data_IF_044752006101
#
_entry.id   IF_044752006101
#
_cell.length_a   1.000
_cell.length_b   1.000
_cell.length_c   1.000
_cell.angle_alpha   90.00
_cell.angle_beta   90.00
_cell.angle_gamma   90.00
#
_symmetry.space_group_name_H-M   'P 1'
#
loop_
_entity.id
_entity.type
_entity.pdbx_description
1 polymer ?
#
# COMPACT_ATOMS: atom_id res chain seq x y z
N UNK A 1 -25.06 -46.20 19.23
CA UNK A 1 -24.51 -47.69 20.31
C UNK A 1 -25.75 -48.13 20.79
N UNK A 2 -25.84 -49.22 19.65
CA UNK A 2 -27.06 -50.65 20.61
C UNK A 2 -26.09 -51.14 21.16
N UNK A 3 -26.30 -51.63 22.57
CA UNK A 3 -25.75 -52.42 23.49
C UNK A 3 -25.89 -53.89 23.21
N UNK A 4 -25.85 -54.61 22.48
CA UNK A 4 -25.64 -55.86 22.20
C UNK A 4 -24.70 -56.98 21.18
N UNK A 5 -23.35 -56.30 20.41
CA UNK A 5 -22.79 -57.17 20.31
C UNK A 5 -21.08 -56.94 21.13
N UNK A 6 -20.67 -58.27 21.05
CA UNK A 6 -19.60 -58.29 22.09
C UNK A 6 -17.81 -58.27 21.62
N UNK A 7 -18.15 -57.73 19.99
CA UNK A 7 -17.11 -57.27 19.59
C UNK A 7 -17.48 -55.79 18.45
N UNK A 8 -17.84 -54.73 19.67
CA UNK A 8 -17.55 -53.35 18.67
C UNK A 8 -16.33 -53.26 18.55
N UNK A 9 -15.59 -52.92 17.57
CA UNK A 9 -14.89 -52.29 16.95
C UNK A 9 -15.14 -51.07 16.60
N UNK A 10 -14.63 -49.60 18.07
CA UNK A 10 -15.14 -48.68 17.78
C UNK A 10 -14.26 -47.94 16.92
N UNK A 11 -14.81 -47.59 15.71
CA UNK A 11 -13.80 -46.48 14.92
C UNK A 11 -13.96 -45.27 15.13
N UNK A 12 -12.84 -45.07 15.76
CA UNK A 12 -12.96 -43.20 16.28
C UNK A 12 -12.04 -42.92 14.95
N UNK A 13 -12.75 -42.18 13.77
CA UNK A 13 -12.56 -41.50 12.81
C UNK A 13 -11.90 -40.13 13.60
N UNK A 14 -10.30 -39.92 13.67
CA UNK A 14 -10.47 -38.43 13.65
C UNK A 14 -10.03 -37.88 13.12
N UNK A 15 -10.89 -37.08 12.80
CA UNK A 15 -10.94 -35.83 11.17
C UNK A 15 -9.90 -35.10 12.09
N UNK A 16 -8.61 -35.02 11.17
CA UNK A 16 -7.52 -33.95 11.78
C UNK A 16 -8.21 -32.10 11.03
N UNK A 17 -7.60 -31.32 12.21
CA UNK A 17 -8.09 -29.99 11.64
C UNK A 17 -7.91 -29.25 9.74
N UNK A 18 -8.59 -29.31 9.37
CA UNK A 18 -8.62 -28.48 8.12
C UNK A 18 -9.30 -27.38 7.68
N UNK A 19 -8.63 -26.63 6.61
CA UNK A 19 -9.72 -25.67 6.22
C UNK A 19 -8.90 -23.98 6.92
N UNK A 20 -7.89 -24.05 7.12
CA UNK A 20 -7.28 -22.78 7.45
C UNK A 20 -6.96 -22.05 6.31
N UNK A 21 -7.04 -20.52 6.16
CA UNK A 21 -6.78 -19.94 4.75
C UNK A 21 -6.14 -19.06 5.46
N UNK A 22 -4.76 -18.88 4.49
CA UNK A 22 -4.09 -17.78 4.45
C UNK A 22 -4.13 -16.64 3.42
N UNK A 23 -4.39 -15.36 3.65
CA UNK A 23 -4.91 -14.42 2.66
C UNK A 23 -4.02 -13.30 2.72
N UNK A 24 -4.08 -12.68 1.36
CA UNK A 24 -3.26 -11.47 0.59
C UNK A 24 -3.89 -10.61 0.94
N UNK A 25 -4.02 -9.56 1.05
CA UNK A 25 -5.13 -8.21 0.22
C UNK A 25 -5.14 -7.89 -1.22
N UNK A 26 -6.39 -7.59 -1.11
CA UNK A 26 -6.71 -6.99 -2.55
C UNK A 26 -6.68 -5.47 -2.30
N UNK A 27 -5.81 -4.42 -2.63
CA UNK A 27 -5.26 -3.20 -2.19
C UNK A 27 -4.93 -2.29 -3.34
N UNK A 28 -5.51 -0.82 -2.91
CA UNK A 28 -5.28 -0.25 -4.49
C UNK A 28 -5.05 1.12 -3.64
N UNK A 29 -3.38 1.83 -3.58
CA UNK A 29 -2.91 3.07 -3.24
C UNK A 29 -2.08 3.87 -4.06
N UNK A 30 -1.60 5.10 -4.06
CA UNK A 30 -1.42 5.84 -4.83
C UNK A 30 0.38 5.99 -4.81
N UNK A 31 0.97 6.30 -6.16
CA UNK A 31 2.07 7.21 -5.90
C UNK A 31 2.36 8.09 -6.87
N UNK A 32 3.21 8.78 -6.80
CA UNK A 32 3.89 10.13 -7.68
C UNK A 32 3.82 9.40 -9.23
N UNK A 33 3.48 9.69 -9.93
CA UNK A 33 3.38 8.99 -11.15
C UNK A 33 4.59 9.50 -12.23
N UNK A 34 5.04 11.07 -11.51
CA UNK A 34 6.29 11.53 -11.63
C UNK A 34 7.63 10.93 -11.79
N UNK A 35 7.82 10.85 -10.17
CA UNK A 35 8.79 10.13 -9.53
C UNK A 35 8.74 8.99 -9.26
N UNK A 36 7.87 7.94 -9.84
CA UNK A 36 7.42 6.78 -9.43
C UNK A 36 7.42 6.41 -7.64
N UNK A 37 7.69 7.62 -6.58
CA UNK A 37 7.97 6.89 -5.34
C UNK A 37 6.48 7.14 -4.52
N UNK A 38 6.32 5.74 -4.07
CA UNK A 38 5.25 5.71 -3.23
C UNK A 38 5.67 4.59 -2.52
N UNK A 39 4.29 4.20 -1.02
CA UNK A 39 4.36 3.44 -0.54
C UNK A 39 3.08 2.65 0.08
N UNK A 40 2.88 1.56 0.38
CA UNK A 40 1.72 0.82 0.81
C UNK A 40 1.93 0.13 1.76
N UNK A 41 1.10 -0.08 3.04
CA UNK A 41 1.62 -1.34 3.62
C UNK A 41 0.13 -2.55 3.59
N UNK A 42 0.01 -3.63 3.76
CA UNK A 42 -0.64 -4.57 3.48
C UNK A 42 -0.61 -5.52 4.83
N UNK A 43 -2.29 -5.26 5.06
CA UNK A 43 -2.13 -6.68 6.11
C UNK A 43 -2.74 -8.72 5.45
N UNK A 44 -1.47 -9.21 6.29
CA UNK A 44 -1.96 -10.61 5.95
C UNK A 44 -2.74 -11.20 6.80
N UNK A 45 -3.94 -12.08 6.44
CA UNK A 45 -4.55 -12.09 7.95
C UNK A 45 -4.62 -13.77 7.41
N UNK A 46 -5.25 -14.75 8.35
CA UNK A 46 -5.71 -15.84 8.78
C UNK A 46 -7.41 -16.17 9.31
N UNK A 47 -7.43 -17.03 8.61
CA UNK A 47 -9.25 -17.49 9.01
C UNK A 47 -9.11 -19.17 9.02
N UNK A 48 -10.14 -19.26 9.94
CA UNK A 48 -10.65 -20.58 9.76
C UNK A 48 -11.96 -21.07 9.35
N UNK A 49 -12.06 -22.02 8.73
CA UNK A 49 -13.58 -22.04 8.22
C UNK A 49 -14.27 -22.96 8.98
N UNK A 50 -15.88 -22.19 9.48
CA UNK A 50 -16.73 -22.78 10.41
C UNK A 50 -16.83 -24.50 10.42
N UNK A 51 -16.91 -24.78 8.86
CA UNK A 51 -16.55 -26.44 8.54
C UNK A 51 -15.70 -27.26 9.34
N UNK A 52 -14.86 -26.70 9.58
CA UNK A 52 -13.24 -27.34 10.20
C UNK A 52 -13.44 -28.24 11.60
N UNK A 53 -13.21 -29.45 11.23
CA UNK A 53 -13.47 -30.11 12.31
C UNK A 53 -12.74 -29.54 13.93
N UNK A 54 -13.46 -29.41 14.70
CA UNK A 54 -12.79 -28.56 15.81
C UNK A 54 -13.14 -26.75 15.95
N UNK A 55 -13.99 -26.59 14.85
CA UNK A 55 -13.58 -25.16 15.27
C UNK A 55 -13.82 -24.60 16.12
N UNK A 56 -13.76 -23.80 16.64
CA UNK A 56 -12.33 -22.79 16.13
C UNK A 56 -11.45 -23.69 17.12
N UNK A 57 -10.13 -23.83 16.18
CA UNK A 57 -8.99 -24.77 16.42
C UNK A 57 -7.82 -23.79 17.11
N UNK A 58 -7.49 -23.70 18.46
CA UNK A 58 -5.89 -23.18 18.77
C UNK A 58 -4.80 -23.48 18.51
N UNK A 59 -4.81 -21.85 17.30
CA UNK A 59 -3.42 -22.56 16.84
C UNK A 59 -1.93 -21.91 17.47
N UNK A 60 -1.02 -23.05 17.54
CA UNK A 60 0.33 -22.00 18.29
C UNK A 60 1.41 -21.47 17.82
N UNK A 61 1.15 -20.83 16.43
CA UNK A 61 2.30 -20.22 15.59
C UNK A 61 1.93 -20.87 13.87
N UNK A 62 2.61 -20.10 13.04
CA UNK A 62 2.62 -20.07 12.02
C UNK A 62 3.99 -19.79 11.17
N UNK A 63 4.59 -20.51 9.95
CA UNK A 63 5.16 -19.62 8.80
C UNK A 63 4.57 -19.39 7.88
N UNK A 64 5.00 -18.52 7.27
CA UNK A 64 4.49 -18.03 6.06
C UNK A 64 5.65 -17.32 5.26
N UNK A 65 5.29 -17.49 3.97
CA UNK A 65 6.34 -16.88 2.74
C UNK A 65 5.56 -16.23 1.87
N UNK A 66 5.54 -15.36 0.76
CA UNK A 66 4.78 -14.14 0.04
C UNK A 66 5.81 -13.69 -0.81
N UNK A 67 5.32 -13.58 -1.82
CA UNK A 67 6.30 -12.87 -3.29
C UNK A 67 5.59 -12.07 -3.65
N UNK A 68 6.52 -10.70 -3.89
CA UNK A 68 6.10 -9.67 -5.00
C UNK A 68 6.82 -9.24 -5.88
N UNK A 69 6.31 -8.81 -6.92
CA UNK A 69 7.22 -8.44 -7.90
C UNK A 69 8.92 -7.34 -7.67
N UNK A 70 9.59 -7.90 -7.87
CA UNK A 70 10.98 -6.91 -7.34
C UNK A 70 11.27 -5.64 -8.03
N UNK A 71 10.46 -5.65 -9.11
CA UNK A 71 10.92 -4.86 -10.32
C UNK A 71 9.51 -3.18 -10.13
N UNK A 72 8.41 -3.69 -9.44
CA UNK A 72 7.45 -2.13 -8.87
C UNK A 72 7.45 -2.33 -7.19
N UNK A 73 7.75 -2.93 -6.80
CA UNK A 73 7.50 -2.70 -5.35
C UNK A 73 8.56 -3.62 -4.49
N UNK A 74 9.34 -2.81 -3.57
CA UNK A 74 10.30 -3.91 -2.22
C UNK A 74 9.67 -3.51 -0.71
N UNK A 75 9.91 -4.81 -0.06
CA UNK A 75 9.14 -4.97 1.37
C UNK A 75 10.26 -4.32 2.22
N UNK A 76 10.25 -3.55 3.11
CA UNK A 76 10.55 -2.30 3.65
C UNK A 76 10.57 -3.03 5.14
N UNK A 77 9.83 -3.74 5.40
CA UNK A 77 9.52 -3.54 6.87
C UNK A 77 8.11 -5.28 6.83
N UNK A 78 7.91 -6.23 7.97
CA UNK A 78 7.65 -6.61 8.60
C UNK A 78 6.91 -6.99 9.81
N UNK A 79 5.95 -6.46 10.28
CA UNK A 79 5.84 -5.91 11.99
C UNK A 79 4.61 -6.73 12.59
N UNK A 80 4.33 -7.75 13.94
CA UNK A 80 3.48 -7.96 14.18
C UNK A 80 2.34 -7.65 13.94
N UNK A 81 1.06 -7.94 14.12
CA UNK A 81 -0.39 -7.35 13.59
C UNK A 81 -0.67 -7.08 15.60
N UNK A 82 -1.97 -6.15 15.76
CA UNK A 82 -1.94 -6.07 17.18
C UNK A 82 -2.40 -7.10 18.01
N UNK A 83 -3.32 -8.15 17.09
CA UNK A 83 -3.57 -9.03 17.65
C UNK A 83 -2.76 -10.17 18.13
N UNK A 84 -1.29 -10.38 17.31
CA UNK A 84 -0.42 -11.53 17.88
C UNK A 84 0.47 -10.19 18.91
N UNK A 85 0.25 -9.04 19.25
CA UNK A 85 1.14 -8.28 20.14
C UNK A 85 0.22 -8.13 21.18
N UNK A 86 -0.35 -9.01 21.63
CA UNK A 86 -1.39 -8.95 22.91
C UNK A 86 -0.92 -10.40 23.57
N UNK A 87 -0.17 -11.33 22.52
CA UNK A 87 -0.04 -12.67 23.17
C UNK A 87 0.94 -12.17 24.30
N UNK A 88 1.11 -13.30 25.61
CA UNK A 88 1.69 -13.62 26.38
C UNK A 88 1.78 -12.00 27.17
N UNK A 89 0.73 -11.78 27.69
CA UNK A 89 0.28 -10.39 28.85
C UNK A 89 0.51 -9.11 27.86
N UNK A 90 0.64 -8.97 26.40
CA UNK A 90 0.74 -7.68 25.48
C UNK A 90 2.50 -7.48 25.20
N UNK A 91 3.16 -8.53 25.37
CA UNK A 91 4.63 -9.23 25.15
C UNK A 91 4.81 -9.47 24.17
N UNK A 92 3.85 -9.74 22.94
CA UNK A 92 4.06 -10.07 21.91
C UNK A 92 4.18 -12.08 21.75
N UNK A 93 4.72 -12.02 20.39
CA UNK A 93 4.30 -14.12 20.43
C UNK A 93 6.15 -13.81 21.24
N UNK A 94 6.36 -15.08 21.23
CA UNK A 94 8.26 -15.38 22.10
C UNK A 94 8.58 -15.73 20.81
N UNK A 95 8.61 -15.75 20.09
CA UNK A 95 9.12 -15.86 18.13
C UNK A 95 8.81 -14.95 17.52
N UNK A 96 8.94 -14.08 16.75
CA UNK A 96 8.81 -13.42 15.34
C UNK A 96 10.19 -13.25 14.51
N UNK A 97 10.29 -13.46 13.43
CA UNK A 97 11.40 -13.58 12.47
C UNK A 97 10.70 -13.51 11.33
N UNK A 98 11.35 -12.28 10.52
CA UNK A 98 11.31 -11.72 9.12
C UNK A 98 12.45 -12.26 8.07
N UNK A 99 12.26 -12.51 6.71
CA UNK A 99 13.16 -12.14 6.08
C UNK A 99 12.44 -11.80 5.10
N UNK A 100 13.32 -9.90 5.15
CA UNK A 100 12.94 -9.51 4.01
C UNK A 100 13.88 -9.66 2.66
N UNK A 101 13.44 -9.89 1.21
CA UNK A 101 14.19 -9.79 0.19
C UNK A 101 13.16 -9.00 -1.28
N UNK A 102 13.86 -8.53 -2.09
CA UNK A 102 13.75 -7.70 -3.24
C UNK A 102 12.35 -8.61 -3.67
N UNK A 103 12.16 -9.87 -3.58
CA UNK A 103 10.96 -10.21 -4.57
C UNK A 103 9.95 -10.88 -3.36
N UNK A 104 10.39 -10.75 -2.32
CA UNK A 104 9.35 -11.15 -1.29
C UNK A 104 9.74 -11.37 0.41
N UNK A 105 8.89 -12.00 1.35
CA UNK A 105 8.94 -11.88 2.51
C UNK A 105 8.79 -13.12 2.98
N UNK A 106 9.42 -13.57 3.99
CA UNK A 106 9.48 -15.12 4.60
C UNK A 106 8.92 -14.82 6.07
N UNK A 107 7.85 -15.37 6.96
CA UNK A 107 7.77 -14.79 8.03
C UNK A 107 7.48 -16.12 9.18
N UNK A 108 8.61 -16.32 10.17
CA UNK A 108 8.38 -17.42 11.19
C UNK A 108 7.51 -16.58 12.87
N UNK A 109 6.69 -17.62 13.23
CA UNK A 109 5.76 -17.08 14.75
C UNK A 109 5.82 -18.11 14.85
N UNK A 110 5.81 -17.84 17.03
CA UNK A 110 5.91 -19.17 17.70
C UNK A 110 5.07 -18.15 18.62
N UNK A 111 3.91 -18.47 18.83
CA UNK A 111 2.99 -17.45 20.23
C UNK A 111 3.65 -17.67 21.06
N UNK A 112 3.82 -18.57 21.91
CA UNK A 112 4.62 -19.32 23.53
C UNK A 112 5.15 -20.43 23.19
N UNK A 113 6.30 -20.15 23.51
CA UNK A 113 7.63 -21.44 23.85
C UNK A 113 7.18 -22.39 25.16
N UNK A 114 6.09 -21.62 25.68
CA UNK A 114 5.38 -22.85 26.87
C UNK A 114 4.02 -23.32 26.87
N UNK A 115 3.64 -22.94 25.44
CA UNK A 115 2.37 -23.18 24.80
C UNK A 115 1.16 -23.03 25.90
N UNK A 116 1.21 -22.18 26.54
CA UNK A 116 0.14 -21.30 27.51
C UNK A 116 -0.96 -20.21 26.73
N UNK A 117 -0.06 -19.25 25.51
CA UNK A 117 -1.06 -18.82 25.00
C UNK A 117 -0.92 -19.20 23.06
N UNK A 118 -2.60 -19.31 22.74
CA UNK A 118 -3.32 -19.62 21.59
C UNK A 118 -3.63 -18.53 20.93
N UNK A 119 -4.03 -18.95 19.94
CA UNK A 119 -4.98 -17.81 18.80
C UNK A 119 -6.21 -18.78 17.91
N UNK A 120 -7.44 -18.10 18.28
CA UNK A 120 -8.61 -19.03 17.55
C UNK A 120 -8.85 -18.09 16.42
N UNK A 121 -8.72 -18.42 15.07
CA UNK A 121 -9.43 -17.33 14.11
C UNK A 121 -10.79 -17.31 13.55
N UNK A 122 -11.65 -17.20 14.33
CA UNK A 122 -13.29 -17.47 14.05
C UNK A 122 -13.59 -16.52 12.99
N UNK A 123 -13.00 -15.46 12.56
CA UNK A 123 -13.30 -14.96 11.39
C UNK A 123 -12.08 -14.36 11.10
N UNK A 124 -11.59 -13.90 9.89
CA UNK A 124 -10.94 -13.45 9.13
C UNK A 124 -9.91 -12.12 10.41
N UNK A 125 -8.81 -12.42 10.36
CA UNK A 125 -7.61 -11.84 11.02
C UNK A 125 -6.44 -11.33 10.87
N UNK A 126 -5.87 -10.34 10.93
CA UNK A 126 -4.78 -9.96 10.06
C UNK A 126 -3.62 -10.57 11.69
N UNK A 127 -2.40 -10.82 10.89
CA UNK A 127 -1.39 -11.69 11.70
C UNK A 127 -0.08 -11.10 11.55
N UNK A 128 0.08 -10.09 10.22
CA UNK A 128 1.34 -9.63 9.75
C UNK A 128 1.16 -8.00 9.28
N UNK A 129 1.85 -7.27 9.20
CA UNK A 129 1.95 -6.04 8.23
C UNK A 129 3.18 -5.96 7.67
N UNK A 130 2.99 -5.95 6.15
CA UNK A 130 4.18 -5.93 5.22
C UNK A 130 3.84 -4.42 4.85
N UNK A 131 5.29 -3.35 5.66
CA UNK A 131 5.37 -2.25 4.31
C UNK A 131 6.07 -2.56 3.19
N UNK A 132 5.92 -2.03 1.87
CA UNK A 132 6.37 -1.53 0.32
C UNK A 132 6.58 -0.20 0.35
N UNK A 133 8.06 -0.12 -0.51
CA UNK A 133 7.87 0.40 -1.03
C UNK A 133 8.27 0.96 -2.57
N UNK A 134 7.76 1.46 -3.31
CA UNK A 134 7.89 1.57 -4.58
C UNK A 134 9.28 1.59 -5.34
N UNK A 135 9.34 0.90 -6.40
CA UNK A 135 10.60 0.77 -7.47
C UNK A 135 10.38 2.10 -7.95
N UNK A 136 10.53 3.42 -8.06
CA UNK A 136 10.37 4.51 -8.23
C UNK A 136 11.12 4.67 -9.56
N UNK A 137 12.15 4.74 -10.17
CA UNK A 137 12.89 4.29 -11.06
C UNK A 137 12.34 3.64 -12.27
N UNK A 138 11.11 2.49 -12.15
CA UNK A 138 10.54 1.62 -12.87
C UNK A 138 8.96 2.10 -13.10
N UNK A 139 8.78 3.15 -12.14
CA UNK A 139 7.14 3.46 -11.83
C UNK A 139 7.46 5.31 -12.21
N UNK A 140 8.12 5.85 -12.69
CA UNK A 140 8.65 6.92 -13.11
C UNK A 140 8.17 7.24 -14.08
N UNK A 141 6.68 8.22 -14.74
CA UNK A 141 5.69 8.68 -15.85
C UNK A 141 4.87 7.69 -16.22
N UNK A 142 4.63 6.96 -15.27
CA UNK A 142 3.34 6.13 -15.74
C UNK A 142 1.95 6.79 -15.22
N UNK A 143 1.42 7.03 -16.06
CA UNK A 143 0.06 7.71 -16.06
C UNK A 143 -1.80 6.40 -16.14
N UNK A 144 -1.00 5.20 -16.46
CA UNK A 144 -2.13 4.50 -16.27
C UNK A 144 -1.95 3.66 -15.15
N UNK A 145 -2.95 3.14 -14.03
CA UNK A 145 -3.12 2.58 -12.92
C UNK A 145 -2.09 1.36 -13.32
N UNK A 146 -1.20 0.34 -12.39
CA UNK A 146 -0.03 -0.75 -12.34
C UNK A 146 -0.66 -1.52 -11.36
N UNK A 147 -0.61 -2.83 -12.14
CA UNK A 147 -0.80 -3.98 -11.19
C UNK A 147 0.32 -4.65 -10.10
N UNK A 148 0.55 -5.36 -9.08
CA UNK A 148 1.49 -6.13 -8.72
C UNK A 148 0.80 -7.32 -7.83
N UNK A 149 1.08 -8.46 -8.38
CA UNK A 149 0.30 -9.37 -7.52
C UNK A 149 1.15 -9.83 -6.04
N UNK A 150 0.04 -10.32 -5.43
CA UNK A 150 1.02 -10.64 -3.66
C UNK A 150 0.80 -12.42 -3.69
N UNK A 151 1.87 -12.95 -4.08
CA UNK A 151 1.47 -14.45 -4.20
C UNK A 151 2.32 -15.19 -3.16
N UNK A 152 1.14 -15.94 -2.62
CA UNK A 152 1.67 -17.09 -1.76
C UNK A 152 2.87 -18.17 -2.62
N UNK A 153 4.29 -18.18 -1.61
CA UNK A 153 4.97 -19.16 -2.53
C UNK A 153 6.17 -19.71 -1.32
N UNK A 154 6.47 -20.35 -1.63
CA UNK A 154 7.68 -21.26 -0.73
C UNK A 154 9.11 -21.22 -1.29
N UNK A 155 9.47 -19.98 -2.45
CA UNK A 155 10.31 -20.28 -3.25
C UNK A 155 10.92 -18.74 -3.13
N UNK A 156 10.41 -17.82 -2.08
CA UNK A 156 11.25 -16.41 -1.71
C UNK A 156 12.06 -16.80 -0.78
N UNK A 157 13.39 -16.06 -1.43
CA UNK A 157 14.68 -16.09 -0.71
C UNK A 157 15.52 -17.10 -0.85
N UNK A 158 16.59 -17.39 -0.13
CA UNK A 158 17.74 -18.59 -0.61
C UNK A 158 17.32 -20.11 -0.05
N UNK A 159 16.77 -20.23 1.13
CA UNK A 159 15.79 -21.32 1.42
C UNK A 159 14.29 -21.44 1.43
N UNK A 160 13.72 -22.27 1.17
CA UNK A 160 12.40 -22.49 1.10
C UNK A 160 11.64 -22.30 2.65
N UNK A 161 10.74 -21.64 2.11
CA UNK A 161 9.74 -21.43 3.78
C UNK A 161 8.57 -22.11 3.34
N UNK A 162 7.83 -22.72 3.66
CA UNK A 162 6.08 -23.27 3.61
C UNK A 162 5.40 -22.84 4.13
N UNK A 163 3.92 -22.24 3.68
CA UNK A 163 3.45 -21.58 4.36
C UNK A 163 2.12 -22.99 5.32
N UNK A 164 2.57 -22.63 6.12
CA UNK A 164 1.89 -23.75 7.33
C UNK A 164 0.90 -22.80 8.43
N UNK A 165 0.21 -23.37 9.10
CA UNK A 165 -0.33 -22.81 10.61
C UNK A 165 0.07 -24.67 11.27
N UNK A 166 0.12 -24.38 12.66
CA UNK A 166 0.14 -25.05 13.43
C UNK A 166 -0.72 -25.07 14.70
N UNK A 167 -1.39 -26.35 14.81
CA UNK A 167 -2.69 -26.99 15.69
C UNK A 167 -2.19 -28.38 16.33
N UNK A 168 -1.92 -27.77 17.76
CA UNK A 168 -2.09 -29.53 19.09
C UNK A 168 -0.32 -30.08 18.21
N UNK A 169 0.34 -28.98 17.77
CA UNK A 169 1.92 -29.07 17.24
C UNK A 169 1.69 -30.23 16.10
N UNK A 170 0.94 -30.23 15.12
CA UNK A 170 1.10 -30.50 13.82
C UNK A 170 0.91 -29.52 12.94
N UNK A 171 1.27 -29.60 11.69
CA UNK A 171 1.30 -28.91 10.17
C UNK A 171 0.11 -29.50 9.98
N UNK A 172 -0.54 -27.98 9.65
CA UNK A 172 -2.03 -28.01 8.92
C UNK A 172 -1.82 -26.87 7.34
N UNK A 173 -1.79 -27.42 6.38
CA UNK A 173 -0.92 -26.47 4.83
C UNK A 173 -2.53 -26.09 4.90
N UNK A 174 -2.38 -24.50 5.24
CA UNK A 174 -3.54 -23.79 4.56
C UNK A 174 -4.21 -23.66 3.10
N UNK A 175 -5.20 -22.96 2.76
CA UNK A 175 -5.10 -22.89 1.15
C UNK A 175 -5.30 -21.33 1.12
N UNK A 176 -4.50 -20.73 -0.02
CA UNK A 176 -3.82 -20.11 -0.28
C UNK A 176 -4.54 -18.93 -0.93
N UNK A 177 -5.08 -17.75 -0.46
CA UNK A 177 -5.99 -16.81 -1.22
C UNK A 177 -5.08 -15.59 -1.47
N UNK A 178 -4.27 -15.68 -2.95
CA UNK A 178 -3.52 -14.66 -3.21
C UNK A 178 -4.08 -13.60 -3.31
N UNK A 179 -2.84 -12.41 -3.37
CA UNK A 179 -3.39 -10.68 -2.94
C UNK A 179 -2.95 -9.87 -4.21
N UNK A 180 -3.48 -8.64 -4.36
CA UNK A 180 -2.90 -7.63 -5.07
C UNK A 180 -3.31 -6.66 -4.93
N UNK A 181 -1.76 -5.45 -5.43
CA UNK A 181 -1.80 -4.25 -5.67
C UNK A 181 -1.95 -3.13 -6.45
N UNK A 182 -2.96 -2.44 -6.93
CA UNK A 182 -2.51 -1.62 -7.55
C UNK A 182 -2.38 -0.08 -6.93
N UNK A 183 -1.29 0.22 -7.89
CA UNK A 183 -0.47 1.62 -7.95
C UNK A 183 -1.06 2.29 -8.76
N UNK A 184 -2.02 3.27 -8.37
CA UNK A 184 -2.28 4.60 -8.85
C UNK A 184 -1.29 5.58 -9.07
N UNK A 185 -1.36 5.68 -10.04
CA UNK A 185 -0.35 7.23 -10.62
C UNK A 185 -1.04 7.99 -10.04
N UNK A 186 -0.79 9.55 -9.15
CA UNK A 186 -0.93 10.70 -9.12
C UNK A 186 -0.23 11.57 -10.12
N UNK A 187 -0.61 11.57 -10.87
CA UNK A 187 0.14 13.18 -11.29
C UNK A 187 -0.49 14.46 -10.76
N UNK A 188 0.14 15.55 -11.13
CA UNK A 188 -0.13 16.36 -10.56
C UNK A 188 -1.23 16.86 -11.26
N UNK A 189 -2.58 18.46 -10.36
CA UNK A 189 -2.85 18.48 -11.20
C UNK A 189 -3.33 19.04 -13.03
N UNK A 190 -3.51 18.40 -13.55
CA UNK A 190 -3.83 18.74 -14.84
C UNK A 190 -3.69 20.52 -14.99
N UNK A 191 -2.92 21.29 -15.55
CA UNK A 191 -2.65 22.98 -15.43
C UNK A 191 -1.67 23.45 -16.80
N UNK A 192 -2.28 24.78 -16.81
CA UNK A 192 -1.15 25.57 -17.77
C UNK A 192 -0.55 26.44 -16.73
N UNK A 193 0.53 26.21 -16.75
CA UNK A 193 1.62 27.22 -15.26
C UNK A 193 1.50 28.68 -15.77
N UNK A 194 1.71 29.43 -15.03
CA UNK A 194 1.28 30.80 -15.21
C UNK A 194 0.19 31.25 -15.77
N UNK A 195 -0.77 30.44 -16.28
CA UNK A 195 -2.60 30.73 -16.56
C UNK A 195 -3.42 30.46 -15.23
N UNK A 196 -2.84 32.10 -14.58
CA UNK A 196 -3.15 32.09 -13.14
C UNK A 196 -4.76 32.55 -12.36
N UNK A 197 -5.08 33.38 -13.72
CA UNK A 197 -6.43 33.66 -14.16
C UNK A 197 -7.41 32.65 -14.98
N UNK A 198 -7.17 31.53 -14.86
CA UNK A 198 -7.55 29.84 -15.64
C UNK A 198 -8.46 30.86 -17.05
N UNK A 199 -7.84 31.43 -17.96
CA UNK A 199 -8.40 31.96 -18.69
C UNK A 199 -8.03 31.35 -20.31
N UNK A 200 -7.22 30.42 -20.25
CA UNK A 200 -6.28 30.05 -20.72
C UNK A 200 -5.03 30.05 -22.07
N UNK A 201 -4.43 31.66 -21.35
CA UNK A 201 -3.43 32.81 -22.51
C UNK A 201 -3.01 33.22 -20.96
N UNK A 202 -1.50 33.09 -21.48
CA UNK A 202 -0.17 33.50 -20.29
C UNK A 202 -0.25 35.26 -21.16
N UNK A 203 -0.63 35.99 -20.43
CA UNK A 203 -0.37 37.32 -20.09
C UNK A 203 -0.21 37.92 -18.46
N UNK A 204 -0.31 39.69 -18.76
CA UNK A 204 -0.85 40.03 -17.87
C UNK A 204 -1.56 40.35 -16.77
N UNK A 205 -2.85 39.67 -17.03
CA UNK A 205 -3.75 38.99 -16.34
C UNK A 205 -3.25 38.45 -15.43
N UNK A 206 -3.22 37.58 -15.61
CA UNK A 206 -2.24 36.00 -14.70
C UNK A 206 -1.52 37.01 -13.13
N UNK A 207 -0.04 37.92 -14.13
CA UNK A 207 0.42 38.11 -12.60
C UNK A 207 -0.91 39.24 -12.09
N UNK A 208 -1.60 40.02 -12.60
CA UNK A 208 -2.69 40.71 -11.79
C UNK A 208 -3.45 39.77 -10.33
N UNK A 209 -4.16 38.67 -11.32
CA UNK A 209 -4.37 37.89 -10.42
C UNK A 209 -3.63 37.00 -9.29
N UNK A 210 -2.64 36.94 -9.40
CA UNK A 210 -1.82 36.15 -8.52
C UNK A 210 -1.42 37.37 -7.31
N UNK A 211 -1.40 38.44 -7.50
CA UNK A 211 -0.98 39.51 -6.86
C UNK A 211 -2.14 40.01 -6.10
N UNK A 212 -3.78 39.93 -6.78
CA UNK A 212 -4.94 40.19 -5.67
C UNK A 212 -5.33 38.67 -5.38
N UNK A 213 -4.87 37.57 -5.51
CA UNK A 213 -5.16 36.54 -4.55
C UNK A 213 -4.06 36.85 -3.30
N UNK A 214 -3.07 36.77 -3.49
CA UNK A 214 -1.57 37.07 -2.61
C UNK A 214 -2.54 38.51 -1.38
N UNK A 215 -3.07 39.66 -1.73
CA UNK A 215 -2.35 40.75 -0.76
C UNK A 215 -4.20 41.51 -0.52
N UNK A 216 -5.19 40.77 -1.44
CA UNK A 216 -6.61 40.98 -1.43
C UNK A 216 -7.51 40.14 -1.13
N UNK A 217 -6.90 39.00 -1.24
CA UNK A 217 -7.55 38.04 -0.92
C UNK A 217 -8.78 37.60 -1.67
N UNK A 218 -8.70 37.69 -2.86
CA UNK A 218 -9.01 37.08 -4.18
C UNK A 218 -9.35 35.70 -4.58
N UNK A 219 -10.18 34.94 -4.52
CA UNK A 219 -10.11 33.48 -5.05
C UNK A 219 -9.43 32.93 -5.88
N UNK A 220 -8.69 32.32 -5.49
CA UNK A 220 -7.82 31.37 -6.92
C UNK A 220 -8.39 29.79 -6.86
N UNK A 221 -8.83 29.74 -8.16
CA UNK A 221 -9.73 28.21 -8.39
C UNK A 221 -8.36 27.16 -8.71
N UNK A 222 -7.06 27.62 -8.86
CA UNK A 222 -6.24 26.33 -9.14
C UNK A 222 -4.67 27.30 -9.02
N UNK A 223 -4.11 27.46 -7.40
CA UNK A 223 -3.09 27.68 -6.80
C UNK A 223 -1.76 26.86 -7.99
N UNK A 224 -1.53 25.98 -8.10
CA UNK A 224 -0.79 25.24 -8.70
C UNK A 224 -0.19 25.73 -9.90
N UNK A 225 -1.39 26.41 -10.96
CA UNK A 225 -1.47 27.16 -12.19
C UNK A 225 -0.85 28.58 -11.61
N UNK A 226 -0.85 29.05 -10.46
CA UNK A 226 -0.01 29.78 -10.20
C UNK A 226 1.28 30.01 -9.54
N UNK A 227 1.30 28.98 -9.54
CA UNK A 227 3.20 28.73 -9.20
C UNK A 227 3.63 28.83 -10.08
N UNK A 228 4.30 30.11 -10.65
CA UNK A 228 4.90 30.70 -12.00
C UNK A 228 6.12 29.53 -12.23
N UNK A 229 7.29 30.03 -10.79
CA UNK A 229 8.80 29.00 -10.84
C UNK A 229 8.62 28.28 -10.76
N UNK A 230 7.48 27.45 -10.45
CA UNK A 230 7.50 26.37 -9.97
C UNK A 230 8.48 25.65 -9.03
N UNK A 231 8.24 26.48 -7.57
CA UNK A 231 9.24 26.51 -6.59
C UNK A 231 8.59 25.93 -5.31
N UNK A 232 6.98 25.12 -4.96
CA UNK A 232 6.42 24.89 -4.58
C UNK A 232 5.51 26.05 -3.70
N UNK A 233 5.49 26.94 -3.72
CA UNK A 233 5.42 27.99 -2.82
C UNK A 233 4.68 29.14 -3.53
N UNK A 234 3.14 29.23 -3.77
CA UNK A 234 2.51 30.55 -4.22
C UNK A 234 2.96 31.79 -3.60
N UNK A 235 3.71 32.69 -3.93
CA UNK A 235 4.16 34.03 -3.40
C UNK A 235 4.80 35.25 -4.22
N UNK A 236 5.06 36.41 -3.66
CA UNK A 236 5.35 36.81 -4.31
C UNK A 236 6.00 36.64 -5.49
N UNK A 237 7.07 35.80 -5.47
CA UNK A 237 8.04 35.54 -6.35
C UNK A 237 7.44 35.06 -7.74
N UNK A 238 6.13 34.53 -8.04
CA UNK A 238 5.34 33.77 -8.80
C UNK A 238 4.97 35.25 -10.05
N UNK A 239 4.44 36.60 -9.73
CA UNK A 239 4.11 37.91 -10.41
C UNK A 239 5.45 38.48 -11.08
N UNK A 240 6.13 37.99 -9.74
CA UNK A 240 7.46 38.86 -10.35
C UNK A 240 8.32 37.87 -11.55
N UNK A 241 8.20 36.63 -11.65
CA UNK A 241 8.33 35.57 -12.33
C UNK A 241 7.15 35.36 -13.64
N UNK A 242 6.04 35.67 -13.67
CA UNK A 242 5.63 36.15 -14.63
C UNK A 242 5.79 37.54 -15.96
N UNK A 243 5.81 38.56 -15.11
CA UNK A 243 6.54 40.00 -15.07
C UNK A 243 8.00 40.11 -15.76
N UNK A 244 8.89 39.48 -15.46
CA UNK A 244 10.12 39.27 -15.99
C UNK A 244 10.08 38.08 -17.36
N UNK A 245 9.07 37.14 -17.40
CA UNK A 245 8.60 36.35 -18.60
C UNK A 245 8.37 37.33 -19.93
N UNK A 246 7.34 38.10 -19.06
CA UNK A 246 6.56 38.57 -20.25
C UNK A 246 7.44 40.36 -20.63
N UNK A 247 8.12 40.90 -20.09
CA UNK A 247 8.94 42.18 -20.45
C UNK A 247 9.94 42.45 -20.05
N UNK A 248 10.76 41.38 -19.71
CA UNK A 248 12.25 41.56 -19.42
C UNK A 248 13.35 40.18 -20.38
N UNK A 249 12.45 39.53 -20.97
CA UNK A 249 12.85 38.25 -21.30
C UNK A 249 13.75 37.28 -20.60
N UNK A 250 12.60 37.09 -19.39
CA UNK A 250 12.82 35.93 -18.54
C UNK A 250 12.77 34.65 -19.08
N UNK A 251 13.06 34.00 -18.33
CA UNK A 251 12.60 32.25 -18.49
C UNK A 251 11.67 32.43 -18.60
N UNK A 252 10.70 31.30 -19.76
CA UNK A 252 9.24 31.23 -19.67
C UNK A 252 9.48 30.31 -18.49
N UNK A 253 7.92 30.08 -18.11
CA UNK A 253 7.24 29.10 -16.94
C UNK A 253 7.73 27.74 -17.34
N UNK A 254 8.64 26.99 -16.17
CA UNK A 254 8.65 25.60 -16.51
C UNK A 254 7.52 24.64 -17.00
N UNK A 255 7.57 23.52 -17.32
CA UNK A 255 6.86 22.32 -18.30
C UNK A 255 5.40 22.14 -16.96
N UNK A 256 4.15 22.43 -17.03
CA UNK A 256 3.19 22.45 -17.91
C UNK A 256 3.38 23.88 -18.24
N UNK A 257 3.61 24.37 -19.35
CA UNK A 257 3.49 25.89 -20.00
C UNK A 257 3.24 26.22 -21.50
N UNK A 258 2.05 26.82 -21.74
CA UNK A 258 1.11 27.10 -23.20
C UNK A 258 0.59 25.91 -23.34
N UNK A 259 0.54 25.31 -22.77
CA UNK A 259 -1.21 24.13 -23.13
C UNK A 259 -0.71 22.97 -21.65
N UNK A 260 -2.11 22.00 -21.77
CA UNK A 260 -2.50 21.53 -20.45
C UNK A 260 -1.68 20.57 -20.17
N UNK A 261 -0.99 19.81 -19.15
CA UNK A 261 -0.62 18.96 -18.80
C UNK A 261 -0.15 19.01 -17.76
N UNK A 262 -0.13 17.62 -16.92
CA UNK A 262 0.46 17.56 -15.49
C UNK A 262 1.64 18.08 -15.00
N UNK A 263 0.95 18.44 -13.73
CA UNK A 263 2.18 19.31 -13.09
C UNK A 263 3.34 18.38 -12.77
N UNK A 264 4.25 18.15 -13.36
CA UNK A 264 5.47 17.50 -13.19
C UNK A 264 6.42 17.15 -11.76
N UNK A 265 6.12 18.13 -10.65
CA UNK A 265 6.57 18.27 -9.74
C UNK A 265 5.17 18.06 -8.39
N UNK A 266 4.91 17.25 -7.50
CA UNK A 266 4.50 17.00 -6.65
C UNK A 266 5.08 17.83 -5.54
N UNK A 267 3.86 19.27 -5.20
CA UNK A 267 4.12 20.12 -3.90
C UNK A 267 2.96 19.75 -3.09
N UNK A 268 2.40 21.55 -2.37
CA UNK A 268 1.30 21.30 -1.67
C UNK A 268 0.13 21.83 -2.13
N UNK A 269 0.61 22.15 -3.32
CA UNK A 269 -0.81 23.31 -4.12
C UNK A 269 -1.21 22.40 -5.34
N UNK A 270 -2.61 22.63 -4.82
CA UNK A 270 -3.55 21.82 -5.61
C UNK A 270 -4.88 22.43 -6.47
N UNK A 271 -5.04 22.14 -7.59
CA UNK A 271 -6.23 23.16 -8.01
C UNK A 271 -7.88 21.96 -7.94
N UNK A 272 -8.12 22.88 -7.45
CA UNK A 272 -9.78 22.45 -7.23
C UNK A 272 -10.52 22.27 -8.26
N UNK A 273 -9.92 23.82 -9.06
CA UNK A 273 -10.39 23.03 -10.50
C UNK A 273 -9.98 24.22 -11.63
N UNK A 274 -9.58 23.96 -12.85
CA UNK A 274 -8.75 24.50 -13.56
C UNK A 274 -9.80 24.33 -14.91
N UNK A 275 -10.82 25.08 -15.44
CA UNK A 275 -11.60 25.03 -16.18
C UNK A 275 -10.85 24.44 -17.91
N UNK A 276 -9.66 25.72 -17.91
CA UNK A 276 -9.14 25.28 -19.23
C UNK A 276 -8.12 24.02 -19.68
N UNK A 277 -8.17 22.95 -18.47
CA UNK A 277 -7.60 22.03 -18.85
C UNK A 277 -8.94 20.82 -18.01
N UNK A 278 -9.34 20.38 -18.79
CA UNK A 278 -10.44 19.54 -18.41
C UNK A 278 -10.03 17.85 -18.59
#
# INVERSE_FOLDING_TARGET
CSQNEATAVCAIDVQEPSGFSIIAPQVTTNFDGVTGVGSVSVDLSVAEEISNPGFPNATQGFSLSIANDPALIQPVSVQPSALLEQLNGSSGPDFFTEGIFAGGVTLGVVYSFTGLDVIQFTSESSVAVISYDTVAGNLAGQVDPVQTPLTWSETVGPTPVENIVVVNAATILPVEIHGLITLEPQLGGVISRADCNADGSFNIADAVEALNGLFNSGPIDCVDACDANDDGQFNVADPVFTLSALFSNGALPPAPFGGCGVDPTEDGLTCDQFDPCP
#
